data_IF_074171391704
#
_entry.id   IF_074171391704
#
_cell.length_a   1.000
_cell.length_b   1.000
_cell.length_c   1.000
_cell.angle_alpha   90.00
_cell.angle_beta   90.00
_cell.angle_gamma   90.00
#
_symmetry.space_group_name_H-M   'P 1'
#
loop_
_entity.id
_entity.type
_entity.pdbx_description
1 polymer ?
#
# COMPACT_ATOMS: atom_id res chain seq x y z
N UNK A 1 -23.96 -36.36 -28.45
CA UNK A 1 -23.04 -35.82 -26.99
C UNK A 1 -21.42 -36.22 -27.42
N UNK A 2 -21.14 -34.80 -27.55
CA UNK A 2 -19.31 -35.12 -27.79
C UNK A 2 -18.49 -34.69 -26.94
N UNK A 3 -17.84 -35.72 -25.97
CA UNK A 3 -17.07 -35.72 -25.00
C UNK A 3 -16.20 -34.76 -24.98
N UNK A 4 -16.57 -33.40 -24.08
CA UNK A 4 -15.10 -32.59 -24.05
C UNK A 4 -14.32 -33.07 -23.02
N UNK A 5 -12.94 -33.46 -24.49
CA UNK A 5 -11.60 -33.35 -23.70
C UNK A 5 -10.81 -32.22 -23.72
N UNK A 6 -10.87 -31.71 -23.04
CA UNK A 6 -9.86 -29.87 -22.57
C UNK A 6 -9.25 -30.52 -20.95
N UNK A 7 -8.22 -30.51 -21.83
CA UNK A 7 -7.17 -30.18 -20.15
C UNK A 7 -7.48 -29.38 -19.22
N UNK A 8 -8.09 -29.65 -18.39
CA UNK A 8 -8.03 -28.47 -17.36
C UNK A 8 -6.51 -27.64 -16.88
N UNK A 9 -6.24 -26.65 -17.19
CA UNK A 9 -4.94 -25.76 -16.83
C UNK A 9 -4.69 -25.29 -14.91
N UNK A 10 -5.12 -26.55 -14.22
CA UNK A 10 -5.06 -26.46 -12.99
C UNK A 10 -3.95 -26.93 -12.33
N UNK A 11 -2.80 -26.89 -13.02
CA UNK A 11 -1.54 -27.48 -12.72
C UNK A 11 -0.75 -26.97 -11.59
N UNK A 12 -1.24 -26.15 -11.52
CA UNK A 12 -0.07 -25.26 -10.37
C UNK A 12 -0.64 -24.74 -8.90
N UNK A 13 -2.08 -25.18 -8.86
CA UNK A 13 -2.86 -24.58 -7.77
C UNK A 13 -2.42 -25.25 -6.15
N UNK A 14 -1.38 -26.34 -6.43
CA UNK A 14 -0.56 -27.39 -5.10
C UNK A 14 0.51 -27.62 -5.40
N UNK A 15 1.19 -26.18 -5.89
CA UNK A 15 2.96 -26.27 -5.91
C UNK A 15 3.30 -26.39 -4.74
N UNK A 16 3.31 -25.77 -3.57
CA UNK A 16 2.94 -25.68 -2.13
C UNK A 16 3.05 -26.85 -1.24
N UNK A 17 1.94 -27.66 -1.84
CA UNK A 17 0.90 -28.89 -1.42
C UNK A 17 1.74 -30.27 -1.49
N UNK A 18 2.47 -30.82 -0.97
CA UNK A 18 2.55 -32.42 -1.05
C UNK A 18 1.49 -33.39 -0.74
N UNK A 19 1.31 -34.16 -1.19
CA UNK A 19 0.16 -35.17 -1.09
C UNK A 19 0.89 -36.44 -0.41
N UNK A 20 1.47 -36.58 1.01
CA UNK A 20 1.94 -37.78 1.44
C UNK A 20 1.34 -38.88 0.94
N UNK A 21 1.57 -40.18 1.42
CA UNK A 21 1.10 -41.34 0.80
C UNK A 21 -0.23 -41.99 2.27
N UNK A 22 -0.26 -41.10 3.17
CA UNK A 22 -1.33 -41.11 3.84
C UNK A 22 -2.50 -40.12 4.12
N UNK A 23 -2.61 -38.94 3.14
CA UNK A 23 -3.60 -38.44 2.75
C UNK A 23 -3.52 -37.10 3.25
N UNK A 24 -2.94 -36.87 4.16
CA UNK A 24 -2.31 -35.78 5.38
C UNK A 24 -1.49 -34.73 4.34
N UNK A 25 -1.93 -33.62 4.19
CA UNK A 25 -1.53 -32.42 3.89
C UNK A 25 -0.53 -32.21 4.84
N UNK A 26 1.01 -31.58 3.88
CA UNK A 26 1.91 -31.26 4.42
C UNK A 26 2.57 -30.60 3.66
N UNK A 27 2.64 -28.94 3.99
CA UNK A 27 3.32 -28.00 3.55
C UNK A 27 5.29 -28.37 3.15
N UNK A 28 5.48 -28.25 2.55
CA UNK A 28 6.88 -28.81 2.48
C UNK A 28 8.02 -27.69 3.46
N UNK A 29 7.82 -28.60 4.72
CA UNK A 29 8.42 -28.53 5.95
C UNK A 29 10.06 -28.77 5.37
N UNK A 30 11.16 -28.01 5.92
CA UNK A 30 12.38 -28.38 5.63
C UNK A 30 12.79 -29.22 7.17
N UNK A 31 12.93 -30.40 6.60
CA UNK A 31 13.55 -31.71 7.72
C UNK A 31 15.04 -31.55 7.01
N UNK A 32 15.83 -30.60 8.21
CA UNK A 32 17.03 -30.88 8.10
C UNK A 32 17.37 -29.18 8.83
N UNK A 33 18.72 -29.90 9.65
CA UNK A 33 19.22 -28.81 10.06
C UNK A 33 20.15 -27.35 9.54
N UNK A 34 19.37 -26.32 10.07
CA UNK A 34 20.63 -25.33 9.80
C UNK A 34 19.55 -23.90 9.13
N UNK A 35 18.29 -23.78 8.97
CA UNK A 35 18.33 -22.31 8.75
C UNK A 35 18.20 -21.51 9.48
N UNK A 36 19.56 -20.51 9.84
CA UNK A 36 19.73 -19.54 10.41
C UNK A 36 19.24 -18.58 10.11
N UNK A 37 18.50 -17.92 11.36
CA UNK A 37 17.34 -16.88 11.51
C UNK A 37 18.07 -15.54 11.51
N UNK A 38 18.23 -14.70 10.39
CA UNK A 38 19.36 -13.36 10.14
C UNK A 38 18.81 -12.34 11.45
N UNK A 39 17.23 -12.14 11.23
CA UNK A 39 16.95 -10.98 11.05
C UNK A 39 15.32 -11.94 12.28
N UNK A 40 14.69 -11.16 13.30
CA UNK A 40 13.89 -11.62 13.43
C UNK A 40 12.36 -9.93 13.40
N UNK A 41 11.38 -10.03 13.11
CA UNK A 41 10.74 -9.13 12.97
C UNK A 41 9.25 -9.06 13.81
N UNK A 42 9.34 -8.42 14.43
CA UNK A 42 7.90 -8.45 15.46
C UNK A 42 6.86 -7.29 14.97
N UNK A 43 5.60 -8.12 14.01
CA UNK A 43 4.64 -7.33 13.32
C UNK A 43 3.36 -7.38 14.11
N UNK A 44 3.22 -8.14 14.81
CA UNK A 44 2.20 -8.37 15.76
C UNK A 44 1.26 -7.27 16.44
N UNK A 45 -0.60 -7.44 16.40
CA UNK A 45 -0.66 -5.99 17.11
C UNK A 45 -1.27 -5.13 15.76
N UNK A 46 -0.25 -5.25 14.59
CA UNK A 46 -0.78 -3.88 13.30
C UNK A 46 -1.65 -4.90 12.49
N UNK A 47 -2.24 -3.95 11.63
CA UNK A 47 -3.31 -4.37 10.49
C UNK A 47 -2.50 -3.65 9.40
N UNK A 48 -3.33 -4.01 8.10
CA UNK A 48 -2.91 -3.86 7.05
C UNK A 48 -2.98 -2.28 6.88
N UNK A 49 -1.59 -1.83 6.20
CA UNK A 49 -0.30 -2.48 5.17
C UNK A 49 0.54 -3.13 6.64
N UNK A 50 0.41 -2.73 7.28
CA UNK A 50 1.69 -2.63 8.96
C UNK A 50 2.61 -3.94 8.56
N UNK A 51 2.10 -5.06 8.51
CA UNK A 51 2.86 -6.31 8.45
C UNK A 51 4.16 -6.50 7.14
N UNK A 52 3.34 -6.17 5.81
CA UNK A 52 3.95 -6.41 4.67
C UNK A 52 5.25 -4.75 4.41
N UNK A 53 4.83 -3.67 5.33
CA UNK A 53 5.25 -2.62 4.91
C UNK A 53 6.75 -3.02 6.00
N UNK A 54 6.47 -3.74 7.17
CA UNK A 54 7.45 -4.14 8.58
C UNK A 54 8.49 -4.93 7.78
N UNK A 55 8.26 -6.01 7.07
CA UNK A 55 8.62 -7.22 6.13
C UNK A 55 10.01 -6.80 5.11
N UNK A 56 8.81 -5.89 4.26
CA UNK A 56 9.65 -4.81 3.80
C UNK A 56 10.64 -4.25 3.76
N UNK A 57 10.64 -3.14 4.80
CA UNK A 57 11.71 -2.53 5.44
C UNK A 57 13.32 -2.97 5.81
N UNK A 58 12.62 -4.16 6.88
CA UNK A 58 13.66 -5.08 7.45
C UNK A 58 14.18 -5.97 5.97
N UNK A 59 13.71 -6.49 5.09
CA UNK A 59 14.12 -6.77 3.76
C UNK A 59 15.03 -6.31 2.62
N UNK A 60 14.75 -4.62 3.20
CA UNK A 60 15.63 -3.87 2.09
C UNK A 60 17.03 -3.50 2.95
N UNK A 61 17.49 -3.92 4.29
CA UNK A 61 18.77 -3.44 4.83
C UNK A 61 19.21 -4.92 5.13
N UNK A 62 18.71 -5.82 4.72
CA UNK A 62 18.91 -7.16 4.64
C UNK A 62 20.18 -7.76 2.97
N UNK A 63 20.98 -8.48 3.25
CA UNK A 63 21.97 -8.80 2.15
C UNK A 63 21.25 -10.65 1.17
N UNK A 64 21.49 -10.74 0.39
CA UNK A 64 21.28 -12.08 -0.29
C UNK A 64 21.67 -13.05 -0.01
N UNK A 65 20.49 -14.39 0.17
CA UNK A 65 20.71 -15.59 0.95
C UNK A 65 20.46 -15.70 2.60
N UNK A 66 20.20 -14.08 2.90
CA UNK A 66 19.69 -13.99 4.20
C UNK A 66 18.11 -14.55 4.39
N UNK A 67 18.01 -14.79 5.78
CA UNK A 67 16.69 -15.23 5.65
C UNK A 67 16.16 -14.77 6.93
N UNK A 68 14.92 -14.05 7.32
CA UNK A 68 14.32 -13.21 8.04
C UNK A 68 12.78 -13.97 8.49
N UNK A 69 12.60 -14.20 10.11
CA UNK A 69 10.93 -14.64 10.29
C UNK A 69 10.38 -13.27 10.74
N UNK A 70 9.55 -13.18 10.39
CA UNK A 70 8.28 -12.18 10.75
C UNK A 70 6.85 -12.92 11.43
N UNK A 71 6.59 -12.12 12.67
CA UNK A 71 5.46 -12.46 13.51
C UNK A 71 4.75 -11.58 13.31
N UNK A 72 3.02 -12.05 12.73
CA UNK A 72 2.04 -11.09 12.32
C UNK A 72 0.79 -11.48 13.20
N UNK A 73 -0.32 -10.67 13.40
CA UNK A 73 -1.18 -11.47 14.13
C UNK A 73 -2.68 -11.01 13.63
N UNK A 74 -2.08 -10.58 12.06
CA UNK A 74 -3.13 -9.71 11.11
C UNK A 74 -4.12 -11.34 10.67
N UNK A 75 -5.28 -11.46 10.49
CA UNK A 75 -6.13 -12.47 10.26
C UNK A 75 -5.52 -12.59 8.20
N UNK A 76 -5.31 -11.38 7.75
CA UNK A 76 -4.94 -11.44 6.08
C UNK A 76 -3.45 -11.91 5.88
N UNK A 77 -2.61 -11.87 6.88
CA UNK A 77 -0.89 -12.14 6.44
C UNK A 77 -0.43 -13.21 6.02
N UNK A 78 -1.62 -14.59 6.25
CA UNK A 78 -0.83 -15.50 5.63
C UNK A 78 -0.98 -15.32 4.45
N UNK A 79 -2.19 -14.89 3.41
CA UNK A 79 -2.30 -14.93 1.66
C UNK A 79 -1.63 -13.45 1.64
N UNK A 80 -1.13 -12.15 2.11
CA UNK A 80 -0.47 -11.33 2.01
C UNK A 80 1.09 -11.75 1.53
N UNK A 81 1.63 -12.30 2.40
CA UNK A 81 3.10 -12.66 2.71
C UNK A 81 3.46 -13.39 1.34
N UNK A 82 2.26 -14.43 0.97
CA UNK A 82 2.82 -15.72 -0.04
C UNK A 82 2.39 -14.75 -1.40
N UNK A 83 1.17 -13.85 -1.74
CA UNK A 83 1.42 -12.53 -3.03
C UNK A 83 2.73 -12.07 -2.94
N UNK A 84 3.38 -11.09 -1.58
CA UNK A 84 4.42 -10.27 -1.54
C UNK A 84 5.40 -11.32 -2.11
N UNK A 85 5.92 -12.26 -1.62
CA UNK A 85 6.85 -13.29 -1.79
C UNK A 85 6.83 -13.41 -3.61
N UNK A 86 5.85 -13.99 -3.97
CA UNK A 86 5.41 -14.08 -5.22
C UNK A 86 6.32 -13.30 -5.83
N UNK A 87 5.38 -11.92 -5.94
CA UNK A 87 5.71 -10.40 -6.55
C UNK A 87 6.88 -9.96 -6.49
N UNK A 88 7.38 -10.17 -5.88
CA UNK A 88 8.70 -9.73 -5.44
C UNK A 88 9.99 -10.69 -5.65
N UNK A 89 9.65 -11.76 -5.73
CA UNK A 89 10.85 -13.10 -5.76
C UNK A 89 11.26 -13.40 -4.77
N UNK A 90 11.37 -13.51 -3.59
CA UNK A 90 12.03 -13.54 -2.48
C UNK A 90 10.84 -15.27 -1.96
N UNK A 91 11.58 -16.27 -1.48
CA UNK A 91 11.05 -17.34 -1.16
C UNK A 91 10.75 -17.81 0.58
N UNK A 92 9.43 -17.97 0.26
CA UNK A 92 8.88 -18.75 1.81
C UNK A 92 9.58 -19.71 1.90
N UNK A 93 9.87 -19.52 3.06
CA UNK A 93 10.56 -20.94 3.34
C UNK A 93 9.62 -21.66 4.23
N UNK A 94 8.90 -20.99 4.75
CA UNK A 94 7.64 -21.54 5.89
C UNK A 94 6.50 -20.84 6.52
N UNK A 95 5.34 -21.03 7.13
CA UNK A 95 4.40 -20.36 7.16
C UNK A 95 3.75 -21.27 7.82
N UNK A 96 3.78 -20.59 9.17
CA UNK A 96 2.87 -21.09 10.59
C UNK A 96 1.88 -20.72 11.32
N UNK A 97 0.90 -20.96 11.83
CA UNK A 97 0.17 -20.71 12.61
C UNK A 97 0.20 -21.34 14.51
N UNK A 98 0.86 -20.89 14.85
CA UNK A 98 1.36 -21.05 16.36
C UNK A 98 1.24 -19.70 17.14
N UNK A 99 0.83 -20.42 18.63
CA UNK A 99 0.54 -19.14 19.80
C UNK A 99 -0.25 -17.91 19.64
N UNK A 100 -1.34 -18.37 18.53
CA UNK A 100 -2.39 -17.06 17.61
C UNK A 100 -1.62 -16.13 17.16
N UNK A 101 -0.51 -16.50 16.38
CA UNK A 101 0.31 -15.73 15.76
C UNK A 101 0.51 -16.53 14.43
N UNK A 102 0.90 -15.68 13.09
CA UNK A 102 1.20 -16.13 11.78
C UNK A 102 2.84 -15.89 12.22
N UNK A 103 3.67 -16.95 11.91
CA UNK A 103 5.30 -16.91 11.70
C UNK A 103 5.77 -17.06 10.32
N UNK A 104 6.20 -16.41 9.68
CA UNK A 104 6.38 -17.11 8.01
C UNK A 104 8.20 -16.43 8.23
N UNK A 105 8.75 -17.70 7.25
CA UNK A 105 10.12 -17.62 7.67
C UNK A 105 10.50 -17.22 5.66
N UNK A 106 11.60 -16.28 5.78
CA UNK A 106 11.43 -15.58 4.58
C UNK A 106 12.97 -15.64 4.17
N UNK A 107 13.83 -16.33 2.46
CA UNK A 107 14.92 -15.82 2.50
C UNK A 107 14.77 -14.92 1.73
N UNK A 108 15.77 -14.02 1.59
CA UNK A 108 16.02 -12.78 0.29
C UNK A 108 16.68 -13.63 -0.68
N UNK A 109 16.08 -13.52 -2.08
CA UNK A 109 16.21 -13.79 -2.58
C UNK A 109 16.95 -12.65 -4.03
N UNK A 110 17.80 -12.58 -5.00
CA UNK A 110 17.91 -12.19 -6.26
C UNK A 110 16.98 -12.19 -7.41
N UNK A 111 16.05 -11.12 -6.89
CA UNK A 111 14.88 -11.12 -8.44
C UNK A 111 15.40 -11.70 -9.07
N UNK A 112 15.26 -12.80 -9.74
CA UNK A 112 15.47 -13.44 -10.93
C UNK A 112 14.59 -12.54 -11.94
N UNK A 113 14.80 -11.28 -13.03
CA UNK A 113 13.70 -10.90 -13.97
C UNK A 113 12.95 -11.70 -14.08
N UNK A 114 11.66 -11.74 -13.48
CA UNK A 114 10.44 -12.65 -13.99
C UNK A 114 9.87 -12.10 -15.24
N UNK A 115 10.84 -12.83 -16.19
CA UNK A 115 10.43 -13.01 -17.53
C UNK A 115 9.08 -12.67 -18.34
N UNK A 116 8.79 -11.06 -17.82
CA UNK A 116 7.67 -10.62 -18.62
C UNK A 116 7.92 -10.27 -19.85
N UNK A 117 7.03 -11.35 -20.14
CA UNK A 117 6.69 -11.29 -21.76
C UNK A 117 5.74 -10.14 -21.98
N UNK A 118 6.14 -9.00 -21.86
CA UNK A 118 5.12 -8.18 -22.49
C UNK A 118 5.78 -6.66 -22.22
N UNK A 119 5.54 -5.77 -22.94
CA UNK A 119 6.04 -4.04 -23.16
C UNK A 119 5.67 -3.02 -21.84
N UNK A 120 4.71 -3.95 -20.96
CA UNK A 120 3.38 -3.20 -19.91
C UNK A 120 4.88 -3.11 -18.81
N UNK A 121 4.45 -1.60 -18.68
CA UNK A 121 5.29 -1.56 -17.38
C UNK A 121 4.41 -1.88 -15.80
N UNK A 122 5.28 -1.72 -14.41
CA UNK A 122 4.54 -2.75 -13.70
C UNK A 122 4.33 -1.62 -12.33
N UNK A 123 4.23 -0.12 -12.65
CA UNK A 123 3.72 1.02 -12.17
C UNK A 123 2.40 0.76 -11.81
N UNK A 124 2.11 1.24 -10.38
CA UNK A 124 0.67 2.05 -9.99
C UNK A 124 0.29 3.61 -10.22
N UNK A 125 -0.15 3.69 -10.67
CA UNK A 125 -1.40 5.38 -10.79
C UNK A 125 -2.58 5.27 -9.81
N UNK A 126 -2.55 6.39 -8.68
CA UNK A 126 -3.45 6.29 -8.16
C UNK A 126 -4.15 7.53 -8.21
N UNK A 127 -5.48 7.90 -8.71
CA UNK A 127 -5.98 9.50 -9.15
C UNK A 127 -6.97 9.41 -7.86
N UNK A 128 -6.44 10.27 -6.85
CA UNK A 128 -7.12 11.02 -5.92
C UNK A 128 -8.12 12.46 -5.81
N UNK A 129 -9.29 11.64 -6.43
CA UNK A 129 -10.00 12.91 -6.75
C UNK A 129 -10.80 13.15 -5.07
N UNK A 130 -11.26 11.89 -4.60
CA UNK A 130 -12.27 12.45 -3.28
C UNK A 130 -11.51 13.12 -2.32
N UNK A 131 -11.88 14.02 -1.90
CA UNK A 131 -11.99 14.55 -0.16
C UNK A 131 -12.35 13.45 1.37
N UNK A 132 -12.72 12.77 1.19
CA UNK A 132 -13.09 11.93 2.03
C UNK A 132 -11.99 11.09 2.88
N UNK A 133 -12.05 11.38 3.92
CA UNK A 133 -11.13 10.76 5.28
C UNK A 133 -10.82 9.63 4.78
N UNK A 134 -12.35 8.60 4.79
CA UNK A 134 -11.74 7.13 4.68
C UNK A 134 -11.88 6.43 2.89
N UNK A 135 -11.73 7.27 2.19
CA UNK A 135 -11.54 6.86 0.84
C UNK A 135 -9.68 7.54 0.93
N UNK A 136 -9.36 8.86 1.48
CA UNK A 136 -8.12 8.61 1.58
C UNK A 136 -7.53 7.77 2.36
N UNK A 137 -7.92 7.21 3.23
CA UNK A 137 -7.29 6.25 4.24
C UNK A 137 -6.63 4.83 3.30
N UNK A 138 -7.79 4.69 2.56
CA UNK A 138 -8.10 3.21 1.77
C UNK A 138 -6.86 4.00 0.33
N UNK A 139 -6.97 4.80 -0.40
CA UNK A 139 -5.61 4.82 -1.47
C UNK A 139 -4.20 5.06 -0.64
N UNK A 140 -4.15 5.73 0.27
CA UNK A 140 -2.76 5.73 1.22
C UNK A 140 -2.04 3.96 1.65
N UNK A 141 -3.56 3.23 2.44
CA UNK A 141 -3.21 1.74 2.72
C UNK A 141 -2.34 1.32 0.98
N UNK A 142 -3.65 1.27 0.04
CA UNK A 142 -2.89 0.67 -1.29
C UNK A 142 -1.59 0.93 -1.73
N UNK A 143 -1.52 2.69 -1.86
CA UNK A 143 -0.37 2.93 -2.18
C UNK A 143 0.98 2.55 -1.42
N UNK A 144 0.86 2.11 0.00
CA UNK A 144 1.98 1.72 0.79
C UNK A 144 2.16 0.44 0.73
N UNK A 145 1.16 -0.44 0.15
CA UNK A 145 1.21 -1.71 0.11
C UNK A 145 2.06 -1.62 -1.20
N UNK A 146 1.79 -1.52 -2.10
CA UNK A 146 1.72 -1.39 -3.42
C UNK A 146 3.72 -0.82 -3.33
N UNK A 147 4.56 -0.03 -2.32
CA UNK A 147 5.34 0.61 -2.76
C UNK A 147 6.06 -0.58 -2.29
N UNK A 148 5.58 -1.68 -1.43
CA UNK A 148 5.94 -2.52 -0.12
C UNK A 148 6.10 -3.86 -1.24
N UNK A 149 5.27 -4.03 -2.19
CA UNK A 149 5.73 -4.52 -3.18
C UNK A 149 7.05 -4.53 -4.39
N UNK A 150 7.60 -3.42 -3.98
CA UNK A 150 8.44 -3.00 -4.71
C UNK A 150 8.04 -2.51 -6.07
N UNK A 151 6.60 -2.12 -6.31
CA UNK A 151 6.05 -0.94 -7.14
C UNK A 151 7.04 0.60 -6.83
N UNK A 152 6.86 1.06 -8.11
CA UNK A 152 6.71 2.88 -8.02
C UNK A 152 5.19 3.00 -8.51
N UNK A 153 5.04 3.87 -7.27
CA UNK A 153 3.37 4.13 -7.29
C UNK A 153 3.38 5.83 -6.95
N UNK A 154 2.49 6.22 -8.53
CA UNK A 154 2.17 7.97 -8.38
C UNK A 154 0.79 8.22 -8.16
N UNK A 155 0.80 9.05 -6.99
CA UNK A 155 -0.68 9.39 -6.99
C UNK A 155 -1.09 10.80 -7.43
N UNK A 156 -1.83 10.78 -7.71
CA UNK A 156 -2.50 12.27 -8.76
C UNK A 156 -4.01 12.87 -7.84
N UNK A 157 -3.18 13.72 -7.20
CA UNK A 157 -4.34 14.68 -6.49
C UNK A 157 -5.19 15.98 -7.21
N UNK A 158 -6.36 15.80 -7.50
CA UNK A 158 -7.33 16.14 -8.22
C UNK A 158 -8.28 16.88 -7.44
N UNK A 159 -8.92 18.12 -7.79
CA UNK A 159 -10.20 18.45 -7.18
C UNK A 159 -9.78 18.51 -5.54
N UNK A 160 -11.32 17.68 -4.52
CA UNK A 160 -11.25 17.60 -3.25
C UNK A 160 -9.50 16.46 -2.72
N UNK A 161 -9.30 16.22 -3.50
CA UNK A 161 -8.18 15.31 -3.04
C UNK A 161 -6.87 16.18 -2.50
N UNK A 162 -7.01 17.45 -3.54
CA UNK A 162 -6.21 18.32 -3.25
C UNK A 162 -6.18 18.99 -1.64
N UNK A 163 -6.78 18.66 -1.17
CA UNK A 163 -7.25 19.28 0.42
C UNK A 163 -6.63 18.11 1.68
N UNK A 164 -6.26 17.11 1.25
CA UNK A 164 -4.75 16.09 1.68
C UNK A 164 -3.70 16.15 1.58
N UNK A 165 -3.25 16.78 0.66
CA UNK A 165 -1.64 17.87 0.73
C UNK A 165 -1.59 18.88 1.22
N UNK A 166 -2.96 19.95 1.57
CA UNK A 166 -2.55 20.84 2.34
C UNK A 166 -1.89 20.72 4.06
N UNK A 167 -0.94 21.36 4.07
CA UNK A 167 -0.40 21.77 5.28
C UNK A 167 -1.51 22.17 6.05
N UNK A 168 -1.62 21.59 7.84
CA UNK A 168 -2.80 21.97 8.37
C UNK A 168 -2.81 23.47 9.43
N UNK A 169 -1.34 23.43 9.00
CA UNK A 169 -1.13 25.05 9.46
C UNK A 169 -1.12 26.26 8.57
N UNK A 170 -1.54 27.63 8.96
CA UNK A 170 -1.69 28.85 7.50
C UNK A 170 -0.52 29.40 7.45
N UNK A 171 -0.38 28.95 5.91
CA UNK A 171 0.45 29.87 5.05
C UNK A 171 0.39 30.82 4.78
N UNK A 172 0.96 31.99 4.88
CA UNK A 172 0.15 33.37 4.09
C UNK A 172 0.68 33.01 2.39
N UNK A 173 -0.14 33.13 1.82
CA UNK A 173 -0.31 32.87 0.39
C UNK A 173 -0.95 34.02 -0.44
N UNK A 174 -0.31 34.48 -1.37
CA UNK A 174 -0.35 35.70 -2.10
C UNK A 174 -2.29 35.13 -3.30
N UNK A 175 -3.02 35.56 -2.49
CA UNK A 175 -4.90 35.02 -3.38
C UNK A 175 -5.41 36.11 -3.87
N UNK A 176 -5.79 35.85 -4.49
CA UNK A 176 -7.03 36.58 -5.20
C UNK A 176 -8.35 36.96 -4.01
N UNK A 177 -9.29 37.16 -4.63
CA UNK A 177 -10.70 36.83 -3.30
C UNK A 177 -11.44 35.44 -3.18
N UNK A 178 -11.54 34.90 -4.56
CA UNK A 178 -12.34 33.95 -4.72
C UNK A 178 -11.35 33.09 -4.05
N UNK A 179 -10.04 32.86 -3.81
CA UNK A 179 -8.69 31.49 -3.97
C UNK A 179 -8.93 32.24 -2.14
N UNK A 180 -9.21 33.12 -1.79
CA UNK A 180 -8.91 33.11 -0.12
C UNK A 180 -10.02 32.75 0.58
N UNK A 181 -11.46 32.96 -0.13
CA UNK A 181 -12.83 32.54 -0.04
C UNK A 181 -12.75 30.77 0.00
N UNK A 182 -12.31 30.04 -0.77
CA UNK A 182 -11.95 28.40 -0.92
C UNK A 182 -11.11 28.38 -0.39
N UNK A 183 -9.99 29.19 0.26
CA UNK A 183 -8.70 28.60 0.96
C UNK A 183 -9.52 28.78 2.83
N UNK A 184 -10.63 29.29 2.85
CA UNK A 184 -11.14 29.08 4.56
C UNK A 184 -12.43 28.02 4.23
N UNK A 185 -13.06 27.91 3.38
CA UNK A 185 -13.70 26.91 3.39
C UNK A 185 -13.46 25.76 3.28
N UNK A 186 -12.43 25.45 2.40
CA UNK A 186 -11.96 24.01 2.33
C UNK A 186 -11.71 23.52 3.68
N UNK A 187 -11.01 22.38 3.63
CA UNK A 187 -10.67 21.51 4.36
C UNK A 187 -9.26 21.44 4.45
N UNK A 188 -8.37 21.89 6.18
CA UNK A 188 -6.97 22.25 5.70
C UNK A 188 -6.04 21.38 6.14
N UNK A 189 -5.94 19.82 5.38
CA UNK A 189 -5.00 18.87 5.61
C UNK A 189 -5.70 17.65 5.85
N UNK A 190 -4.91 16.51 6.41
CA UNK A 190 -5.56 15.29 6.59
C UNK A 190 -7.04 15.25 7.96
N UNK A 191 -6.81 15.85 8.87
CA UNK A 191 -7.56 15.87 10.15
C UNK A 191 -8.59 16.44 9.90
N UNK A 192 -8.65 17.22 8.62
CA UNK A 192 -9.95 18.15 9.03
C UNK A 192 -11.16 17.40 7.63
N UNK A 193 -10.49 16.44 7.47
CA UNK A 193 -11.75 15.79 6.55
C UNK A 193 -12.69 14.83 7.02
N UNK A 194 -13.82 14.90 6.26
CA UNK A 194 -14.77 14.09 6.68
C UNK A 194 -15.23 13.11 6.51
N UNK A 195 -15.64 12.14 6.64
CA UNK A 195 -15.94 10.81 6.38
C UNK A 195 -16.93 10.73 5.01
N UNK A 196 -17.02 9.90 4.39
CA UNK A 196 -17.85 10.08 2.85
C UNK A 196 -19.22 9.75 3.49
N UNK A 197 -19.47 8.84 4.29
CA UNK A 197 -20.39 8.49 4.80
C UNK A 197 -20.68 8.53 6.53
N UNK A 198 -21.98 9.14 7.12
CA UNK A 198 -22.12 8.70 8.54
C UNK A 198 -21.31 9.73 9.14
N UNK A 199 -21.15 11.01 8.24
CA UNK A 199 -20.24 12.03 8.93
C UNK A 199 -20.60 12.66 10.50
N UNK A 200 -22.50 12.62 10.53
CA UNK A 200 -22.71 13.22 11.62
C UNK A 200 -22.34 14.19 12.49
N UNK A 201 -22.00 15.23 11.83
CA UNK A 201 -21.43 16.49 12.20
C UNK A 201 -20.04 16.36 12.49
N UNK A 202 -19.23 15.73 12.32
CA UNK A 202 -17.84 15.29 12.30
C UNK A 202 -17.63 13.95 13.45
N UNK A 203 -18.74 13.85 14.37
CA UNK A 203 -18.65 12.51 15.62
C UNK A 203 -18.03 11.26 14.59
N UNK A 204 -18.42 11.03 13.46
CA UNK A 204 -17.83 9.55 12.50
C UNK A 204 -16.66 9.66 12.62
N UNK A 205 -15.81 10.63 12.00
CA UNK A 205 -14.42 11.38 11.52
C UNK A 205 -13.89 10.89 13.09
N UNK A 206 -14.35 11.29 13.90
CA UNK A 206 -13.95 11.12 15.38
C UNK A 206 -13.73 9.98 15.76
N UNK A 207 -14.87 9.20 15.78
CA UNK A 207 -15.20 7.49 16.13
C UNK A 207 -14.68 6.63 15.39
N UNK A 208 -14.37 6.67 13.63
CA UNK A 208 -13.62 6.00 13.21
C UNK A 208 -11.93 5.54 13.57
N UNK A 209 -11.58 7.42 13.34
CA UNK A 209 -9.89 7.78 14.09
C UNK A 209 -9.95 6.94 15.16
N UNK A 210 -10.54 6.85 15.96
CA UNK A 210 -10.51 6.49 17.74
C UNK A 210 -10.77 4.71 17.34
N UNK A 211 -11.78 4.11 16.48
CA UNK A 211 -11.66 2.57 16.34
C UNK A 211 -10.43 2.25 16.03
N UNK A 212 -9.57 2.91 14.60
CA UNK A 212 -8.52 3.02 13.98
C UNK A 212 -7.41 2.74 14.86
N UNK A 213 -7.05 3.70 15.54
CA UNK A 213 -6.32 3.91 17.25
C UNK A 213 -6.44 2.51 17.81
N UNK A 214 -7.18 2.15 18.21
CA UNK A 214 -7.83 1.03 19.36
C UNK A 214 -7.45 -0.27 18.52
N UNK A 215 -7.63 -0.40 17.20
CA UNK A 215 -6.92 -1.65 16.40
C UNK A 215 -5.68 -1.66 15.65
N UNK A 216 -4.65 -0.47 16.80
CA UNK A 216 -3.53 -0.10 15.78
C UNK A 216 -2.87 0.00 14.46
N UNK A 217 -4.50 0.81 13.44
CA UNK A 217 -4.07 1.36 11.95
C UNK A 217 -3.54 2.32 12.80
N UNK A 218 -3.02 2.75 11.57
CA UNK A 218 -2.00 3.98 11.55
C UNK A 218 -2.95 4.94 10.69
N UNK A 219 -2.93 6.42 11.21
CA UNK A 219 -3.72 7.29 11.20
C UNK A 219 -3.56 7.96 9.29
N UNK A 220 -4.42 8.46 9.43
CA UNK A 220 -3.95 8.83 7.65
C UNK A 220 -2.99 9.86 7.64
N UNK A 221 -2.33 10.90 8.49
CA UNK A 221 -1.17 11.46 8.55
C UNK A 221 0.20 10.96 8.67
N UNK A 222 0.18 9.11 9.46
CA UNK A 222 1.53 8.90 9.60
C UNK A 222 1.28 7.70 8.14
N UNK A 223 0.33 7.27 7.34
CA UNK A 223 0.03 6.86 5.98
C UNK A 223 0.58 7.82 5.07
N UNK A 224 0.43 9.18 5.14
CA UNK A 224 0.94 9.94 4.32
C UNK A 224 2.87 10.02 4.69
N UNK A 225 2.49 10.16 5.76
CA UNK A 225 4.45 9.94 6.11
C UNK A 225 4.93 8.62 5.63
N UNK A 226 4.70 7.86 5.82
CA UNK A 226 5.00 6.43 5.40
C UNK A 226 5.02 6.21 4.24
N UNK A 227 3.68 6.82 2.73
CA UNK A 227 4.05 6.95 1.42
C UNK A 227 5.29 7.30 1.16
N UNK A 228 5.75 9.08 1.55
CA UNK A 228 6.75 9.56 1.14
C UNK A 228 7.85 9.14 1.76
N UNK A 229 8.46 8.62 2.51
CA UNK A 229 9.34 7.31 2.80
C UNK A 229 9.45 6.38 2.01
N UNK A 230 8.49 5.66 1.93
CA UNK A 230 8.40 4.43 0.83
C UNK A 230 8.75 4.99 -0.24
N UNK A 231 8.77 6.22 -0.89
CA UNK A 231 9.09 6.65 -2.13
C UNK A 231 7.97 6.72 -3.12
N UNK A 232 6.90 7.19 -2.80
CA UNK A 232 5.20 6.95 -3.71
C UNK A 232 5.46 9.06 -3.93
N UNK A 233 5.26 8.87 -5.19
CA UNK A 233 4.98 9.66 -5.68
C UNK A 233 3.54 10.72 -6.00
N UNK A 234 4.18 11.94 -4.95
CA UNK A 234 2.77 12.66 -4.72
C UNK A 234 2.60 13.96 -5.81
N UNK A 235 1.63 13.56 -6.71
CA UNK A 235 1.40 14.83 -7.62
C UNK A 235 0.07 15.71 -7.46
N UNK A 236 0.15 16.68 -7.22
CA UNK A 236 -0.62 17.79 -7.21
C UNK A 236 -1.20 18.72 -8.89
N UNK A 237 -2.73 18.29 -9.01
CA UNK A 237 -2.90 18.74 -10.33
C UNK A 237 -2.91 20.42 -10.11
N UNK A 238 -1.96 20.73 -11.26
CA UNK A 238 -2.02 22.24 -11.05
C UNK A 238 -3.18 22.75 -11.39
N UNK A 239 -4.00 22.35 -12.60
CA UNK A 239 -5.59 23.24 -12.42
C UNK A 239 -6.53 23.16 -11.99
N UNK A 240 -6.24 21.85 -10.73
CA UNK A 240 -7.49 21.92 -9.75
C UNK A 240 -6.53 22.92 -8.79
N UNK A 241 -5.14 23.20 -8.52
CA UNK A 241 -4.54 24.17 -7.86
C UNK A 241 -5.00 25.71 -7.41
N UNK A 242 -5.15 26.15 -9.20
CA UNK A 242 -5.59 27.45 -9.97
C UNK A 242 -6.85 27.33 -9.19
N UNK A 243 -7.74 26.65 -10.01
CA UNK A 243 -9.04 26.64 -9.49
C UNK A 243 -9.50 26.81 -7.87
N UNK A 244 -8.95 25.95 -7.28
CA UNK A 244 -9.39 25.99 -5.78
C UNK A 244 -8.43 27.45 -5.10
N UNK A 245 -7.61 28.36 -6.01
CA UNK A 245 -7.16 29.41 -5.59
C UNK A 245 -5.99 28.94 -4.56
N UNK A 246 -5.60 27.21 -4.59
CA UNK A 246 -4.19 27.24 -3.82
C UNK A 246 -3.16 27.62 -4.30
N UNK A 247 -1.91 27.65 -4.03
CA UNK A 247 -0.54 27.76 -3.93
C UNK A 247 0.59 26.56 -3.78
N UNK A 248 1.21 26.20 -4.21
CA UNK A 248 2.20 25.08 -3.87
C UNK A 248 2.60 25.66 -2.61
N UNK A 249 3.03 26.30 -1.83
CA UNK A 249 3.78 26.84 -0.66
C UNK A 249 2.81 26.22 0.57
N UNK A 250 1.96 26.35 0.30
CA UNK A 250 0.26 25.44 1.67
C UNK A 250 0.25 23.95 1.54
N UNK A 251 1.06 23.20 0.64
CA UNK A 251 1.28 21.91 -0.03
C UNK A 251 2.36 21.15 0.99
N UNK A 252 2.11 20.11 1.78
CA UNK A 252 3.07 19.32 1.86
C UNK A 252 4.34 19.53 0.88
N UNK A 253 5.66 19.75 1.84
CA UNK A 253 6.92 19.10 1.31
C UNK A 253 6.71 17.63 0.76
N UNK A 254 7.85 17.73 -0.39
CA UNK A 254 7.82 16.64 -1.21
C UNK A 254 6.61 16.32 -2.41
N UNK A 255 5.68 17.35 -2.88
CA UNK A 255 4.64 17.17 -3.92
C UNK A 255 5.07 17.82 -4.94
N UNK A 256 5.01 16.88 -6.14
CA UNK A 256 5.23 17.75 -7.39
C UNK A 256 3.86 18.50 -7.82
N UNK A 257 4.39 19.23 -9.04
CA UNK A 257 3.24 20.00 -9.17
C UNK A 257 2.80 19.47 -10.72
N UNK A 258 1.92 18.44 -11.38
CA UNK A 258 1.59 18.17 -12.71
C UNK A 258 0.22 18.37 -13.39
N UNK A 259 0.69 18.34 -14.38
CA UNK A 259 -1.20 18.13 -15.49
C UNK A 259 -1.70 16.83 -15.53
N UNK A 260 -2.81 16.85 -16.33
CA UNK A 260 -3.68 15.33 -16.56
C UNK A 260 -2.55 14.63 -17.81
N UNK A 261 -1.62 15.16 -18.77
CA UNK A 261 -0.86 14.65 -19.73
C UNK A 261 0.46 13.74 -18.64
N UNK A 262 0.80 14.67 -17.93
CA UNK A 262 1.88 13.99 -16.74
C UNK A 262 1.19 12.11 -16.08
N UNK A 263 0.38 12.85 -15.53
CA UNK A 263 -0.49 11.87 -15.04
C UNK A 263 -0.94 10.93 -15.69
N UNK A 264 -1.48 10.94 -17.59
CA UNK A 264 -1.46 9.91 -18.79
C UNK A 264 -0.52 9.44 -18.70
N UNK A 265 0.91 9.90 -19.01
CA UNK A 265 2.10 9.15 -19.20
C UNK A 265 2.59 8.48 -18.20
N UNK A 266 2.21 8.51 -17.01
CA UNK A 266 2.51 7.65 -15.24
C UNK A 266 1.87 6.50 -15.73
N UNK A 267 0.25 6.65 -15.90
CA UNK A 267 -0.87 5.57 -16.23
C UNK A 267 -0.36 4.81 -17.34
N UNK A 268 0.15 5.03 -18.52
CA UNK A 268 0.86 4.17 -19.52
C UNK A 268 1.80 3.05 -18.85
N UNK A 269 2.27 3.74 -17.95
CA UNK A 269 3.56 3.09 -17.68
C UNK A 269 3.29 1.61 -16.60
N UNK A 270 1.69 2.40 -15.78
CA UNK A 270 1.17 1.51 -15.27
C UNK A 270 0.61 0.27 -15.26
N UNK A 271 0.86 -0.73 -14.72
CA UNK A 271 -0.27 -1.88 -15.45
C UNK A 271 -1.66 -2.15 -14.33
N UNK A 272 -1.80 -1.16 -13.65
CA UNK A 272 -3.08 -0.90 -13.02
C UNK A 272 -3.25 0.95 -12.46
N UNK A 273 -4.35 1.28 -12.85
CA UNK A 273 -4.68 2.75 -12.66
C UNK A 273 -6.34 2.65 -11.46
N UNK A 274 -6.00 3.47 -11.07
CA UNK A 274 -7.63 3.57 -9.67
C UNK A 274 -7.86 4.45 -9.73
N UNK A 275 -8.92 5.33 -9.16
CA UNK A 275 -9.58 6.73 -9.72
C UNK A 275 -10.63 6.27 -7.98
N UNK A 276 -10.24 7.25 -7.29
CA UNK A 276 -10.57 7.32 -5.80
C UNK A 276 -11.04 8.81 -5.25
#
# INVERSE_FOLDING_TARGET
WQLAVQKQSNEDIFEYDKIAKNDDIKSSACEGDGCEIDVEVNACGLQCPGPIVNLFQAMKSMNYGQTLEISATDPGFSEDVKAWCERTGNKLVSLKFEQKQFKAVIQKHMATEAQHVGTVGNDKTLVVFSGDLDKAIASFIIANCAAAMGRKVTMFFTFWGLNILRKSEYVRAKKDIFGKMFGMMMPRGPKKLKLSNMNMGGMGAMMIRFIMKRNHVDSLEQLIEQAKKNGVCLVACNMSLDVMGLKKEELIDGVTIGGVASMLGCAEQSDATMFI
#
